data_IF_477365365564
#
_entry.id   IF_477365365564
#
_cell.length_a   1.000
_cell.length_b   1.000
_cell.length_c   1.000
_cell.angle_alpha   90.00
_cell.angle_beta   90.00
_cell.angle_gamma   90.00
#
_symmetry.space_group_name_H-M   'P 1'
#
loop_
_entity.id
_entity.type
_entity.pdbx_description
1 polymer ?
#
# COMPACT_ATOMS: atom_id res chain seq x y z
N UNK A 1 22.57 -30.18 -9.01
CA UNK A 1 21.44 -29.02 -9.46
C UNK A 1 22.21 -27.63 -8.99
N UNK A 2 22.78 -26.41 -10.02
CA UNK A 2 22.94 -25.75 -9.46
C UNK A 2 21.56 -24.36 -9.41
N UNK A 3 21.90 -24.13 -7.94
CA UNK A 3 20.82 -22.84 -7.87
C UNK A 3 21.42 -21.28 -8.44
N UNK A 4 20.23 -21.21 -9.09
CA UNK A 4 20.39 -19.73 -10.05
C UNK A 4 20.31 -18.75 -8.82
N UNK A 5 21.51 -17.89 -8.87
CA UNK A 5 20.90 -17.16 -7.36
C UNK A 5 22.21 -16.97 -6.63
N UNK A 6 23.26 -18.03 -6.23
CA UNK A 6 24.09 -17.93 -5.21
C UNK A 6 25.25 -16.91 -5.27
N UNK A 7 25.23 -16.25 -6.44
CA UNK A 7 26.45 -15.42 -6.62
C UNK A 7 25.99 -13.72 -6.42
N UNK A 8 24.59 -13.40 -6.44
CA UNK A 8 23.98 -12.26 -6.63
C UNK A 8 24.55 -11.83 -5.05
N UNK A 9 24.64 -10.80 -4.73
CA UNK A 9 25.02 -10.05 -3.80
C UNK A 9 23.73 -9.38 -3.13
N UNK A 10 23.11 -10.03 -2.29
CA UNK A 10 21.74 -9.65 -1.58
C UNK A 10 21.69 -9.29 -0.09
N UNK A 11 20.59 -8.56 0.60
CA UNK A 11 21.04 -7.91 1.56
C UNK A 11 19.86 -9.10 2.49
N UNK A 12 20.56 -9.56 3.99
CA UNK A 12 20.03 -10.58 4.33
C UNK A 12 18.98 -9.96 5.46
N UNK A 13 18.97 -8.26 5.47
CA UNK A 13 18.07 -7.64 6.59
C UNK A 13 18.04 -6.59 5.53
N UNK A 14 16.63 -5.45 6.30
CA UNK A 14 16.27 -4.37 5.54
C UNK A 14 16.72 -3.25 6.33
N UNK A 15 17.42 -2.12 5.79
CA UNK A 15 18.49 -0.99 6.39
C UNK A 15 17.73 0.08 7.15
N UNK A 16 16.52 0.46 7.07
CA UNK A 16 15.47 1.05 8.34
C UNK A 16 13.88 0.06 8.59
N UNK A 17 13.27 0.30 9.47
CA UNK A 17 12.14 -0.39 10.10
C UNK A 17 11.69 0.76 10.63
N UNK A 18 10.32 1.82 10.48
CA UNK A 18 9.61 2.75 10.59
C UNK A 18 8.39 2.11 11.43
N UNK A 19 8.60 2.74 12.20
CA UNK A 19 7.00 2.23 13.01
C UNK A 19 7.08 1.11 14.76
N UNK A 20 6.47 1.33 15.25
CA UNK A 20 6.20 -0.07 16.02
C UNK A 20 6.96 -1.30 15.67
N UNK A 21 7.57 -2.07 16.17
CA UNK A 21 7.70 -3.36 15.82
C UNK A 21 7.53 -3.65 17.39
N UNK A 22 5.82 -4.38 17.15
CA UNK A 22 5.91 -5.20 18.46
C UNK A 22 6.12 -6.47 18.72
N UNK A 23 6.57 -6.96 20.23
CA UNK A 23 7.35 -7.91 20.24
C UNK A 23 6.96 -9.61 20.08
N UNK A 24 6.38 -9.01 18.98
CA UNK A 24 5.96 -10.85 17.95
C UNK A 24 6.43 -11.03 16.53
N UNK A 25 6.77 -12.13 16.26
CA UNK A 25 6.84 -12.39 15.26
C UNK A 25 6.24 -11.59 13.88
N UNK A 26 7.17 -11.39 13.10
CA UNK A 26 6.17 -10.75 11.71
C UNK A 26 5.80 -11.78 11.33
N UNK A 27 4.27 -11.01 10.87
CA UNK A 27 3.02 -11.50 10.14
C UNK A 27 3.60 -12.07 9.01
N UNK A 28 2.72 -13.60 8.64
CA UNK A 28 3.06 -14.28 6.80
C UNK A 28 2.94 -12.98 5.92
N UNK A 29 2.49 -12.21 6.15
CA UNK A 29 1.96 -10.62 4.86
C UNK A 29 3.41 -10.43 4.92
N UNK A 30 3.49 -9.65 6.30
CA UNK A 30 4.92 -8.76 6.31
C UNK A 30 6.08 -9.14 5.70
N UNK A 31 6.45 -10.53 5.89
CA UNK A 31 7.72 -11.03 5.47
C UNK A 31 7.50 -11.66 3.81
N UNK A 32 6.42 -11.96 3.75
CA UNK A 32 6.14 -11.80 1.97
C UNK A 32 6.17 -10.85 1.28
N UNK A 33 6.01 -9.78 1.57
CA UNK A 33 6.61 -8.39 1.47
C UNK A 33 8.14 -8.08 1.30
N UNK A 34 8.40 -8.40 2.23
CA UNK A 34 9.96 -7.89 1.84
C UNK A 34 10.84 -8.84 1.61
N UNK A 35 10.59 -10.30 1.89
CA UNK A 35 11.50 -11.37 0.73
C UNK A 35 11.20 -11.06 -0.34
N UNK A 36 10.12 -10.94 -1.40
CA UNK A 36 10.01 -10.74 -2.80
C UNK A 36 10.64 -9.29 -3.51
N UNK A 37 10.07 -8.67 -2.53
CA UNK A 37 10.78 -6.89 -2.75
C UNK A 37 12.50 -7.30 -2.89
N UNK A 38 12.91 -8.03 -1.68
CA UNK A 38 14.58 -7.86 -2.09
C UNK A 38 14.95 -8.65 -2.96
N UNK A 39 14.06 -9.80 -2.98
CA UNK A 39 14.50 -11.12 -4.27
C UNK A 39 14.30 -10.23 -5.90
N UNK A 40 13.39 -9.13 -5.72
CA UNK A 40 13.45 -8.97 -6.90
C UNK A 40 14.11 -7.23 -7.26
N UNK A 41 14.45 -6.96 -6.31
CA UNK A 41 15.43 -5.73 -6.14
C UNK A 41 16.36 -5.66 -5.43
N UNK A 42 17.14 -7.06 -5.94
CA UNK A 42 18.50 -7.53 -4.81
C UNK A 42 19.48 -6.48 -4.86
N UNK A 43 20.14 -6.28 -3.90
CA UNK A 43 21.37 -5.43 -3.39
C UNK A 43 20.44 -3.78 -3.36
N UNK A 44 19.33 -3.56 -2.91
CA UNK A 44 18.58 -2.21 -3.36
C UNK A 44 18.35 -2.30 -1.33
N UNK A 45 18.47 -0.89 -1.13
CA UNK A 45 18.28 -0.29 -0.23
C UNK A 45 16.67 -0.30 0.39
N UNK A 46 16.10 -1.59 1.32
CA UNK A 46 14.51 -1.92 1.57
C UNK A 46 14.53 -0.91 2.99
N UNK A 47 13.81 -0.76 3.04
CA UNK A 47 12.85 0.23 4.14
C UNK A 47 11.46 -0.68 4.52
N UNK A 48 11.07 -1.14 5.64
CA UNK A 48 10.06 -1.86 6.05
C UNK A 48 9.21 -0.32 7.22
N UNK A 49 7.77 -0.36 6.54
CA UNK A 49 6.77 0.66 7.46
C UNK A 49 5.55 -0.81 7.89
N UNK A 50 5.85 -0.45 9.39
CA UNK A 50 5.11 -1.18 10.23
C UNK A 50 4.42 -0.12 10.95
N UNK A 51 2.29 -0.42 10.45
CA UNK A 51 1.75 0.85 11.37
C UNK A 51 1.02 0.08 11.89
N UNK A 52 1.33 -0.50 12.98
CA UNK A 52 0.27 -1.42 14.05
C UNK A 52 -0.77 -0.52 14.97
N UNK A 53 -1.78 -1.32 15.17
CA UNK A 53 -2.99 -0.65 15.99
C UNK A 53 -3.90 0.12 15.28
N UNK A 54 -5.29 0.27 15.35
CA UNK A 54 -6.65 0.71 15.18
C UNK A 54 -6.52 2.50 15.35
N UNK A 55 -7.13 3.67 14.38
CA UNK A 55 -7.38 4.44 15.05
C UNK A 55 -8.76 4.53 14.89
N UNK A 56 -10.09 5.00 15.32
CA UNK A 56 -11.36 4.65 14.78
C UNK A 56 -11.75 3.50 14.49
N UNK A 57 -11.13 2.60 14.32
CA UNK A 57 -11.50 0.87 13.52
C UNK A 57 -10.83 0.94 12.57
N UNK A 58 -10.29 1.39 11.98
CA UNK A 58 -9.22 1.66 10.17
C UNK A 58 -8.09 1.70 10.89
N UNK A 59 -7.31 1.25 10.27
CA UNK A 59 -5.41 1.40 10.60
C UNK A 59 -5.04 2.12 9.69
N UNK A 60 -4.33 3.19 10.57
CA UNK A 60 -3.75 4.08 10.10
C UNK A 60 -2.91 4.63 8.84
N UNK A 61 -3.77 4.26 7.97
CA UNK A 61 -3.12 4.49 6.16
C UNK A 61 -3.11 5.84 6.33
N UNK A 62 -3.39 6.40 6.29
CA UNK A 62 -3.83 8.02 5.60
C UNK A 62 -2.61 8.63 6.90
N UNK A 63 -2.18 8.12 7.98
CA UNK A 63 -0.75 8.90 8.90
C UNK A 63 0.44 8.34 7.91
N UNK A 64 0.51 7.06 7.31
CA UNK A 64 2.14 6.70 6.54
C UNK A 64 1.76 7.97 5.69
N UNK A 65 0.61 7.70 4.68
CA UNK A 65 0.76 9.08 3.55
C UNK A 65 1.35 10.33 4.49
N UNK A 66 0.53 10.84 5.36
CA UNK A 66 1.29 12.10 6.35
C UNK A 66 2.54 12.10 6.01
N UNK A 67 3.05 10.92 6.74
CA UNK A 67 4.75 10.73 7.13
C UNK A 67 5.42 10.72 5.70
N UNK A 68 5.04 10.36 4.88
CA UNK A 68 5.61 10.24 3.32
C UNK A 68 5.98 11.78 2.96
N UNK A 69 4.39 12.56 2.92
CA UNK A 69 4.63 14.44 2.99
C UNK A 69 5.47 14.79 3.63
N UNK A 70 5.88 14.07 4.82
CA UNK A 70 6.62 14.99 5.49
C UNK A 70 8.00 14.85 6.17
N UNK A 71 8.43 13.68 5.75
CA UNK A 71 9.82 13.44 5.52
C UNK A 71 10.45 13.27 4.06
N UNK A 72 11.76 14.27 4.14
CA UNK A 72 12.59 14.09 3.12
C UNK A 72 13.70 12.79 3.22
N UNK A 73 13.56 12.33 1.46
CA UNK A 73 14.97 11.42 1.58
C UNK A 73 14.43 9.87 1.93
N UNK A 74 13.23 9.69 1.32
CA UNK A 74 12.37 8.32 0.89
C UNK A 74 12.63 7.67 -0.17
N UNK A 75 12.63 6.21 0.35
CA UNK A 75 12.88 5.41 -1.12
C UNK A 75 11.62 5.92 -2.16
N UNK A 76 12.05 5.83 -3.47
CA UNK A 76 11.36 6.37 -4.34
C UNK A 76 10.00 5.37 -5.05
N UNK A 77 10.56 3.84 -4.61
CA UNK A 77 9.54 3.62 -4.94
C UNK A 77 9.03 2.54 -3.92
N UNK A 78 7.31 2.51 -3.49
CA UNK A 78 6.62 1.82 -2.44
C UNK A 78 6.38 0.53 -2.89
N UNK A 79 5.96 -0.40 -2.18
CA UNK A 79 4.98 -1.45 -2.59
C UNK A 79 4.40 -1.49 -1.35
N UNK A 80 2.43 -1.77 -1.34
CA UNK A 80 1.71 -1.38 -0.23
C UNK A 80 1.04 -2.57 -0.78
N UNK A 81 0.66 -3.72 0.33
CA UNK A 81 -0.56 -4.35 0.52
C UNK A 81 -1.59 -3.96 1.66
N UNK A 82 -2.39 -2.73 1.22
CA UNK A 82 -3.33 -2.56 1.71
C UNK A 82 -4.97 -2.28 0.72
N UNK A 83 -5.83 -2.35 1.58
CA UNK A 83 -6.96 -2.14 0.86
C UNK A 83 -8.66 -2.62 1.37
N UNK A 84 -9.48 -1.22 1.40
CA UNK A 84 -10.37 -0.96 2.18
C UNK A 84 -11.68 -1.66 1.16
N UNK A 85 -13.02 -2.35 1.44
CA UNK A 85 -13.88 -1.89 0.26
C UNK A 85 -14.46 -0.66 0.09
N UNK A 86 -13.91 -0.41 -1.27
CA UNK A 86 -14.66 1.34 -1.17
C UNK A 86 -15.73 2.23 -0.82
N UNK A 87 -16.63 1.05 -1.00
CA UNK A 87 -18.00 1.65 -0.54
C UNK A 87 -18.38 1.44 0.87
N UNK A 88 -17.05 1.02 1.93
CA UNK A 88 -17.00 1.46 3.43
C UNK A 88 -16.49 2.54 3.73
N UNK A 89 -16.11 3.55 2.75
CA UNK A 89 -15.02 4.57 3.05
C UNK A 89 -16.10 5.80 2.63
N UNK A 90 -15.55 6.81 3.59
CA UNK A 90 -16.90 8.37 3.27
C UNK A 90 -15.61 8.80 1.68
N UNK A 91 -16.20 9.60 0.99
CA UNK A 91 -15.91 10.60 -0.40
C UNK A 91 -15.00 11.48 0.00
N UNK A 92 -15.22 11.91 1.60
CA UNK A 92 -14.07 13.10 2.39
C UNK A 92 -12.50 12.41 2.97
N UNK A 93 -12.47 11.06 2.84
CA UNK A 93 -11.39 10.27 3.73
C UNK A 93 -10.78 10.05 2.25
N UNK A 94 -11.49 9.49 1.02
CA UNK A 94 -10.97 9.11 -0.39
C UNK A 94 -10.15 10.34 -0.94
N UNK A 95 -11.10 11.34 -1.37
CA UNK A 95 -10.32 12.35 -1.69
C UNK A 95 -9.49 13.26 -0.68
N UNK A 96 -9.42 13.26 -0.14
CA UNK A 96 -7.50 13.05 1.14
C UNK A 96 -7.02 12.41 0.90
N UNK A 97 -7.11 11.21 1.08
CA UNK A 97 -6.16 10.25 0.36
C UNK A 97 -5.73 10.62 -0.98
N UNK A 98 -6.63 10.76 -1.46
CA UNK A 98 -6.04 10.88 -3.13
C UNK A 98 -5.00 12.03 -3.65
N UNK A 99 -4.96 12.91 -2.50
CA UNK A 99 -4.60 14.19 -2.31
C UNK A 99 -3.41 14.00 -1.71
N UNK A 100 -3.33 13.09 -1.28
CA UNK A 100 -1.75 12.64 -0.61
C UNK A 100 -1.01 12.05 -1.75
N UNK A 101 -1.50 11.12 -2.76
CA UNK A 101 -1.38 10.39 -3.88
C UNK A 101 -0.98 11.26 -4.56
N UNK A 102 -1.36 12.36 -5.03
CA UNK A 102 -1.02 13.77 -5.84
C UNK A 102 0.15 14.27 -5.19
N UNK A 103 0.66 14.85 -3.91
CA UNK A 103 1.59 14.98 -3.86
C UNK A 103 2.87 14.20 -3.30
N UNK A 104 2.97 12.83 -3.71
CA UNK A 104 3.68 11.75 -3.41
C UNK A 104 3.97 11.64 -5.12
N UNK A 105 3.07 11.98 -5.87
CA UNK A 105 3.30 11.77 -7.19
C UNK A 105 3.84 12.78 -7.54
N UNK A 106 3.83 14.07 -7.48
CA UNK A 106 4.70 15.77 -7.52
C UNK A 106 6.01 14.96 -6.84
N UNK A 107 6.40 14.71 -5.77
CA UNK A 107 8.06 13.95 -5.61
C UNK A 107 8.26 13.11 -6.17
N UNK A 108 8.09 12.81 -7.44
CA UNK A 108 8.55 11.20 -8.29
C UNK A 108 8.40 10.29 -7.57
N UNK A 109 7.57 10.01 -6.45
CA UNK A 109 7.55 8.77 -5.97
C UNK A 109 6.86 7.81 -6.60
N UNK A 110 6.92 6.42 -7.24
CA UNK A 110 6.34 5.13 -7.57
C UNK A 110 5.37 4.63 -6.35
N UNK A 111 4.49 4.92 -6.06
CA UNK A 111 3.93 3.75 -5.18
C UNK A 111 2.38 2.91 -5.87
N UNK A 112 2.97 1.86 -5.89
CA UNK A 112 2.40 0.31 -6.57
C UNK A 112 1.27 -0.26 -5.04
N UNK A 113 0.18 -0.32 -5.38
CA UNK A 113 -0.84 -1.40 -4.31
C UNK A 113 -1.36 -2.90 -4.96
N UNK A 114 -1.80 -3.69 -4.28
CA UNK A 114 -2.05 -4.71 -4.28
C UNK A 114 -4.02 -4.50 -4.96
N UNK A 115 -3.69 -5.39 -5.78
CA UNK A 115 -5.00 -5.05 -6.19
C UNK A 115 -6.36 -5.93 -5.25
N UNK A 116 -5.99 -6.67 -4.44
CA UNK A 116 -6.46 -7.43 -3.64
C UNK A 116 -7.57 -9.03 -3.89
N UNK A 117 -7.45 -9.98 -3.15
CA UNK A 117 -7.57 -11.23 -3.56
C UNK A 117 -8.81 -11.52 -3.39
N UNK A 118 -10.24 -11.03 -3.31
CA UNK A 118 -11.68 -11.14 -3.97
C UNK A 118 -11.90 -11.10 -4.75
N UNK A 119 -11.19 -11.27 -6.31
CA UNK A 119 -11.26 -11.27 -7.43
C UNK A 119 -11.84 -9.87 -8.19
N UNK A 120 -13.19 -9.71 -8.84
CA UNK A 120 -14.04 -8.53 -8.72
C UNK A 120 -14.94 -8.07 -7.63
N UNK A 121 -14.88 -8.95 -6.48
CA UNK A 121 -15.25 -8.42 -5.06
C UNK A 121 -17.21 -8.84 -5.61
N UNK A 122 -17.83 -9.03 -4.19
CA UNK A 122 -19.15 -9.06 -4.66
C UNK A 122 -20.02 -8.27 -3.13
N UNK A 123 -20.85 -7.55 -3.87
CA UNK A 123 -21.69 -6.51 -2.28
C UNK A 123 -23.51 -6.94 -2.59
N UNK A 124 -23.68 -7.30 -1.79
CA UNK A 124 -25.39 -7.65 -1.80
C UNK A 124 -25.95 -6.59 -1.72
N UNK A 125 -26.48 -5.78 -2.36
CA UNK A 125 -27.78 -4.72 -2.78
C UNK A 125 -29.19 -5.06 -2.55
N UNK A 126 -30.06 -4.01 -2.28
CA UNK A 126 -31.62 -4.27 -1.97
C UNK A 126 -32.32 -5.00 -3.10
N UNK A 127 -32.78 -6.02 -2.48
CA UNK A 127 -33.47 -6.73 -3.45
C UNK A 127 -32.96 -8.09 -4.15
N UNK A 128 -31.95 -8.70 -3.33
CA UNK A 128 -30.96 -9.88 -3.11
C UNK A 128 -30.73 -9.59 -4.51
N UNK A 129 -29.98 -8.27 -5.27
CA UNK A 129 -28.81 -8.08 -6.31
C UNK A 129 -27.51 -8.48 -5.92
N UNK A 130 -26.48 -8.87 -6.53
CA UNK A 130 -25.22 -8.83 -6.65
C UNK A 130 -24.39 -7.68 -7.21
N UNK A 131 -23.74 -7.39 -6.84
CA UNK A 131 -22.77 -6.14 -8.10
C UNK A 131 -21.30 -5.98 -7.71
N UNK A 132 -20.05 -5.87 -8.38
CA UNK A 132 -19.20 -5.95 -8.40
C UNK A 132 -18.85 -5.04 -6.88
N UNK A 133 -17.31 -5.55 -6.34
CA UNK A 133 -17.13 -4.67 -4.94
C UNK A 133 -15.52 -4.36 -5.49
N UNK A 134 -14.83 -3.07 -5.63
CA UNK A 134 -14.36 -2.90 -6.14
C UNK A 134 -13.42 -2.15 -4.76
N UNK A 135 -12.08 -2.17 -4.88
CA UNK A 135 -11.10 -2.00 -3.28
C UNK A 135 -10.36 -0.69 -3.55
N UNK A 136 -10.29 0.13 -2.39
CA UNK A 136 -9.56 1.43 -2.72
C UNK A 136 -8.47 1.17 -1.29
N UNK A 137 -7.37 1.89 -1.74
CA UNK A 137 -7.03 2.83 -2.94
C UNK A 137 -6.06 2.11 -3.71
N UNK A 138 -6.42 0.36 -4.50
CA UNK A 138 -6.46 -0.08 -5.76
C UNK A 138 -7.23 0.66 -6.71
N UNK A 139 -8.36 1.08 -6.44
CA UNK A 139 -9.46 1.75 -7.17
C UNK A 139 -9.10 3.33 -7.37
N UNK A 140 -9.33 4.00 -8.43
CA UNK A 140 -8.95 5.41 -8.57
C UNK A 140 -10.93 6.03 -8.27
N UNK A 141 -10.64 6.84 -7.16
CA UNK A 141 -12.11 7.38 -6.75
C UNK A 141 -12.99 7.73 -7.57
N UNK A 142 -14.10 7.34 -7.78
CA UNK A 142 -15.38 7.89 -8.30
C UNK A 142 -15.70 9.17 -8.18
N UNK A 143 -15.08 10.31 -8.38
CA UNK A 143 -15.70 11.49 -8.36
C UNK A 143 -15.06 12.02 -9.89
N UNK A 144 -15.25 12.46 -10.69
CA UNK A 144 -14.75 13.04 -11.92
C UNK A 144 -14.30 14.32 -11.68
N UNK A 145 -13.43 14.86 -11.52
CA UNK A 145 -13.17 16.27 -11.48
C UNK A 145 -13.55 16.74 -13.18
N UNK A 146 -15.08 17.21 -12.83
CA UNK A 146 -16.04 17.94 -13.60
C UNK A 146 -15.01 19.02 -14.49
N UNK A 147 -14.19 19.00 -15.19
CA UNK A 147 -14.04 20.18 -16.35
C UNK A 147 -12.31 19.89 -16.29
N UNK A 148 -11.49 19.11 -16.44
CA UNK A 148 -10.47 18.95 -17.38
C UNK A 148 -10.02 17.90 -17.84
N UNK A 149 -10.38 17.83 -19.45
CA UNK A 149 -9.71 17.91 -20.37
C UNK A 149 -8.85 18.61 -20.51
N UNK A 150 -7.57 17.61 -21.23
CA UNK A 150 -6.60 18.33 -21.91
C UNK A 150 -6.87 18.14 -23.29
#
# INVERSE_FOLDING_TARGET
MQLFGSMFPHHSRVDQVIGPQGSGLAGVEASLDVEYLMSMGANISTWVFSNAGRHESQEPFLQWLLLLSNTSGLPWVHTVSYGDDEDSLSQAYMKRVNTEFMKAAARGMSILFASGDSGAGCRAVSGGKHVFRPSFPASKSQNPISGVEM
#
